data_IF_986467678813
#
_entry.id   IF_986467678813
#
_cell.length_a   1.000
_cell.length_b   1.000
_cell.length_c   1.000
_cell.angle_alpha   90.00
_cell.angle_beta   90.00
_cell.angle_gamma   90.00
#
_symmetry.space_group_name_H-M   'P 1'
#
loop_
_entity.id
_entity.type
_entity.pdbx_description
1 polymer ?
#
# COMPACT_ATOMS: atom_id res chain seq x y z
N UNK A 1 9.30 9.34 12.71
CA UNK A 1 7.82 8.68 12.62
C UNK A 1 7.67 8.18 14.04
N UNK A 2 6.27 8.75 14.68
CA UNK A 2 5.42 9.03 15.74
C UNK A 2 5.51 7.03 16.32
N UNK A 3 5.00 7.01 17.32
CA UNK A 3 4.49 5.56 17.81
C UNK A 3 3.43 4.93 17.22
N UNK A 4 2.23 5.83 17.05
CA UNK A 4 0.76 5.41 16.27
C UNK A 4 1.36 4.82 14.72
N UNK A 5 1.74 5.71 14.30
CA UNK A 5 2.22 5.15 12.69
C UNK A 5 3.15 4.13 12.72
N UNK A 6 4.46 3.99 13.75
CA UNK A 6 4.53 2.48 13.85
C UNK A 6 3.93 1.42 14.09
N UNK A 7 3.22 1.63 14.76
CA UNK A 7 2.00 0.47 14.99
C UNK A 7 1.02 0.40 13.93
N UNK A 8 0.78 1.18 13.01
CA UNK A 8 -0.07 1.17 12.07
C UNK A 8 0.62 0.54 10.64
N UNK A 9 1.61 0.50 10.62
CA UNK A 9 2.68 0.09 9.55
C UNK A 9 3.09 -1.35 10.42
N UNK A 10 2.65 -1.68 11.25
CA UNK A 10 3.19 -3.32 11.75
C UNK A 10 1.88 -3.78 11.47
N UNK A 11 0.61 -3.49 11.49
CA UNK A 11 -0.77 -3.46 11.44
C UNK A 11 -0.89 -4.06 10.18
N UNK A 12 -0.68 -3.34 9.01
CA UNK A 12 -0.74 -3.28 7.85
C UNK A 12 0.55 -4.59 7.28
N UNK A 13 1.24 -4.53 7.74
CA UNK A 13 2.50 -5.83 7.59
C UNK A 13 1.46 -7.20 7.62
N UNK A 14 1.18 -7.07 8.79
CA UNK A 14 0.14 -8.39 9.35
C UNK A 14 -0.47 -9.10 8.74
N UNK A 15 -1.62 -7.57 7.91
CA UNK A 15 -2.34 -7.75 7.15
C UNK A 15 -1.86 -8.48 5.86
N UNK A 16 -1.26 -7.79 5.23
CA UNK A 16 -0.20 -8.10 3.68
C UNK A 16 -0.03 -9.40 3.67
N UNK A 17 0.56 -10.15 5.28
CA UNK A 17 0.63 -10.96 5.07
C UNK A 17 0.43 -12.78 5.15
N UNK A 18 -1.06 -12.00 5.47
CA UNK A 18 -2.45 -12.61 5.48
C UNK A 18 -3.53 -12.64 4.44
N UNK A 19 -3.68 -12.23 3.68
CA UNK A 19 -4.70 -11.59 2.45
C UNK A 19 -5.31 -12.82 1.93
N UNK A 20 -6.45 -12.94 1.75
CA UNK A 20 -7.37 -14.11 2.08
C UNK A 20 -6.87 -14.33 0.80
N UNK A 21 -7.26 -16.03 0.52
CA UNK A 21 -7.12 -16.76 -0.57
C UNK A 21 -8.18 -16.69 -1.88
N UNK A 22 -9.45 -15.25 -1.62
CA UNK A 22 -10.13 -14.93 -1.99
C UNK A 22 -9.70 -14.18 -3.23
N UNK A 23 -8.38 -13.37 -2.73
CA UNK A 23 -7.63 -12.83 -3.96
C UNK A 23 -6.26 -13.58 -4.75
N UNK A 24 -6.18 -13.49 -6.05
CA UNK A 24 -5.14 -14.64 -6.61
C UNK A 24 -3.85 -14.21 -5.87
N UNK A 25 -3.23 -15.31 -5.86
CA UNK A 25 -1.94 -16.18 -5.88
C UNK A 25 -1.17 -15.21 -6.95
N UNK A 26 -0.16 -14.23 -7.35
CA UNK A 26 0.62 -13.92 -8.24
C UNK A 26 2.40 -14.31 -7.91
N UNK A 27 2.66 -15.16 -8.92
CA UNK A 27 4.26 -15.13 -8.43
C UNK A 27 4.76 -13.57 -8.98
N UNK A 28 6.08 -13.34 -9.05
CA UNK A 28 6.59 -12.42 -8.43
C UNK A 28 6.93 -11.56 -10.14
N UNK A 29 6.85 -12.48 -11.43
CA UNK A 29 6.66 -12.18 -12.89
C UNK A 29 5.35 -12.15 -13.65
N UNK A 30 4.17 -12.11 -12.82
CA UNK A 30 2.82 -12.08 -12.78
C UNK A 30 2.24 -10.72 -12.38
N UNK A 31 3.07 -10.45 -11.21
CA UNK A 31 2.13 -9.39 -10.06
C UNK A 31 2.13 -7.80 -10.88
N UNK A 32 1.02 -7.50 -10.51
CA UNK A 32 0.83 -5.93 -10.66
C UNK A 32 1.76 -5.14 -10.03
N UNK A 33 2.18 -5.45 -9.09
CA UNK A 33 2.71 -4.43 -8.27
C UNK A 33 4.34 -4.41 -8.27
N UNK A 34 5.04 -3.50 -8.86
CA UNK A 34 6.30 -3.62 -9.25
C UNK A 34 6.80 -2.29 -8.37
N UNK A 35 7.05 -2.59 -6.78
CA UNK A 35 7.51 -2.17 -5.70
C UNK A 35 9.03 -2.39 -5.68
N UNK A 36 9.72 -3.77 -6.20
CA UNK A 36 10.88 -3.41 -6.39
C UNK A 36 11.80 -2.65 -7.02
N UNK A 37 10.64 -2.06 -8.51
CA UNK A 37 11.20 -0.79 -9.18
C UNK A 37 10.73 0.45 -9.15
N UNK A 38 10.10 0.70 -7.64
CA UNK A 38 9.71 2.06 -6.96
C UNK A 38 11.27 2.86 -7.58
N UNK A 39 10.87 4.13 -8.40
CA UNK A 39 11.76 4.94 -8.32
C UNK A 39 10.72 6.04 -8.62
N UNK A 40 10.70 7.18 -8.19
CA UNK A 40 10.80 8.54 -8.49
C UNK A 40 10.53 9.24 -9.96
N UNK A 41 9.84 9.38 -10.70
CA UNK A 41 10.10 10.15 -11.91
C UNK A 41 11.12 11.05 -12.56
N UNK A 42 11.68 10.63 -13.37
CA UNK A 42 12.62 12.22 -13.76
C UNK A 42 11.62 13.55 -13.75
N UNK A 43 11.98 13.88 -12.99
CA UNK A 43 11.64 15.53 -12.79
C UNK A 43 9.96 16.02 -12.02
N UNK A 44 9.75 14.56 -11.57
CA UNK A 44 8.52 13.87 -10.66
C UNK A 44 8.77 15.13 -9.29
N UNK A 45 9.99 15.19 -8.68
CA UNK A 45 10.70 15.90 -7.47
C UNK A 45 10.71 16.91 -7.72
N UNK A 46 10.83 17.67 -8.78
CA UNK A 46 11.22 19.29 -9.12
C UNK A 46 9.44 19.36 -9.26
N UNK A 47 8.90 19.09 -10.31
CA UNK A 47 7.65 19.60 -10.22
C UNK A 47 6.74 19.55 -9.13
N UNK A 48 6.69 18.28 -7.98
CA UNK A 48 5.43 17.99 -7.25
C UNK A 48 6.07 18.09 -5.99
N UNK A 49 7.40 17.77 -5.86
CA UNK A 49 8.25 17.91 -4.33
C UNK A 49 8.20 16.44 -4.00
N UNK A 50 9.07 16.02 -3.42
CA UNK A 50 9.43 14.60 -2.86
C UNK A 50 8.01 14.17 -2.36
N UNK A 51 7.41 14.85 -1.25
CA UNK A 51 5.69 14.10 -1.00
C UNK A 51 4.69 13.70 -2.49
N UNK A 52 4.68 14.47 -2.90
CA UNK A 52 3.93 14.70 -3.98
C UNK A 52 4.35 13.43 -4.97
N UNK A 53 5.71 13.20 -5.49
CA UNK A 53 6.39 12.60 -6.18
C UNK A 53 6.21 11.22 -5.57
N UNK A 54 6.04 10.93 -4.17
CA UNK A 54 5.91 9.21 -4.12
C UNK A 54 4.44 9.06 -4.03
N UNK A 55 3.39 10.31 -3.29
CA UNK A 55 2.22 10.15 -4.16
C UNK A 55 1.69 9.51 -5.42
N UNK A 56 2.04 10.27 -6.44
CA UNK A 56 2.04 10.08 -7.77
C UNK A 56 2.20 8.69 -7.85
N UNK A 57 3.93 8.34 -7.57
CA UNK A 57 4.24 6.62 -7.88
C UNK A 57 3.63 5.67 -6.78
N UNK A 58 2.92 6.08 -5.91
CA UNK A 58 2.06 5.40 -5.23
C UNK A 58 0.95 4.69 -6.13
N UNK A 59 -0.46 6.21 -6.41
CA UNK A 59 -1.37 6.02 -7.43
C UNK A 59 -1.02 4.84 -8.71
N UNK A 60 0.00 4.99 -9.19
CA UNK A 60 0.63 4.19 -10.45
C UNK A 60 0.55 3.18 -10.11
N UNK A 61 1.15 2.52 -9.25
CA UNK A 61 1.29 1.12 -8.35
C UNK A 61 0.16 0.68 -8.17
N UNK A 62 -0.92 1.71 -6.65
CA UNK A 62 -1.88 1.25 -6.50
C UNK A 62 -3.37 1.50 -7.07
N UNK A 63 -3.35 2.18 -7.56
CA UNK A 63 -4.28 3.40 -8.19
C UNK A 63 -4.75 4.00 -7.35
N UNK A 64 -5.76 5.16 -8.01
CA UNK A 64 -5.95 6.41 -7.07
C UNK A 64 -6.96 5.96 -5.90
N UNK A 65 -6.37 6.87 -4.69
CA UNK A 65 -7.09 7.19 -3.42
C UNK A 65 -8.15 8.14 -3.00
N UNK A 66 -8.93 8.23 -4.16
CA UNK A 66 -9.81 9.33 -4.23
C UNK A 66 -11.38 9.66 -4.08
N UNK A 67 -11.90 8.38 -3.38
CA UNK A 67 -13.20 8.40 -2.80
C UNK A 67 -13.97 6.50 -2.38
N UNK A 68 -12.47 5.47 -2.60
CA UNK A 68 -12.54 4.40 -1.61
C UNK A 68 -11.59 4.23 -1.36
N UNK A 69 -11.62 3.24 -0.58
CA UNK A 69 -9.98 2.50 -0.06
C UNK A 69 -9.54 1.57 -1.42
N UNK A 70 -8.18 1.96 -1.89
CA UNK A 70 -7.75 1.19 -3.24
C UNK A 70 -7.90 0.02 -2.72
N UNK A 71 -8.25 -1.04 -3.35
CA UNK A 71 -8.34 -2.58 -3.75
C UNK A 71 -7.85 -3.64 -3.85
N UNK A 72 -6.92 -4.23 -3.19
CA UNK A 72 -6.10 -5.26 -3.18
C UNK A 72 -6.32 -5.84 -4.52
N UNK A 73 -5.99 -6.17 -5.22
CA UNK A 73 -5.54 -7.01 -6.22
C UNK A 73 -5.27 -8.28 -6.29
N UNK A 74 -4.29 -8.46 -5.69
CA UNK A 74 -3.12 -9.74 -5.50
C UNK A 74 -3.06 -10.10 -3.88
N UNK A 75 -2.81 -11.19 -3.73
CA UNK A 75 -2.06 -11.83 -2.46
C UNK A 75 -0.43 -12.36 -3.52
N UNK A 76 0.27 -12.13 -2.20
CA UNK A 76 1.92 -12.50 -2.34
C UNK A 76 2.96 -11.86 -1.80
N UNK A 77 4.12 -11.90 -1.62
CA UNK A 77 4.99 -10.66 -1.93
C UNK A 77 5.39 -9.52 -2.21
N UNK A 78 5.12 -9.29 -3.41
CA UNK A 78 4.93 -8.16 -3.91
C UNK A 78 4.03 -7.26 -3.48
N UNK A 79 2.88 -7.37 -2.99
CA UNK A 79 1.70 -6.48 -2.54
C UNK A 79 2.73 -5.75 -0.95
N UNK A 80 3.62 -6.59 -0.06
CA UNK A 80 4.02 -6.39 0.96
C UNK A 80 5.44 -5.68 0.98
N UNK A 81 5.80 -5.39 -0.42
CA UNK A 81 6.74 -4.36 -0.63
C UNK A 81 6.42 -2.88 -0.14
N UNK A 82 5.37 -2.36 -0.58
CA UNK A 82 4.67 -0.75 -0.15
C UNK A 82 5.22 -0.66 1.59
N UNK A 83 4.92 -1.60 2.67
CA UNK A 83 5.61 -1.18 3.27
C UNK A 83 6.99 -0.71 3.66
N UNK A 84 7.97 -1.52 2.74
CA UNK A 84 9.27 -0.77 2.69
C UNK A 84 9.21 0.50 1.99
N UNK A 85 8.85 1.07 1.67
CA UNK A 85 8.25 2.36 0.68
C UNK A 85 8.11 3.28 2.21
N UNK A 86 6.70 2.49 2.53
CA UNK A 86 6.01 3.80 3.68
C UNK A 86 6.93 4.24 4.76
N UNK A 87 7.52 2.57 5.22
CA UNK A 87 8.73 3.34 6.39
C UNK A 87 9.18 3.90 6.08
N UNK A 88 10.23 3.60 4.74
CA UNK A 88 11.46 4.43 4.35
C UNK A 88 10.87 6.12 4.60
N UNK A 89 9.85 6.52 3.95
CA UNK A 89 9.60 7.77 3.55
C UNK A 89 8.55 8.54 4.58
N UNK A 90 8.49 7.54 5.19
CA UNK A 90 7.22 8.06 6.63
C UNK A 90 8.60 8.13 7.58
N UNK A 91 10.24 7.58 7.93
CA UNK A 91 11.09 7.68 8.38
C UNK A 91 11.38 9.15 8.13
N UNK A 92 11.51 9.73 6.80
CA UNK A 92 12.03 10.93 6.32
C UNK A 92 11.23 12.29 6.50
N UNK A 93 9.54 11.83 6.23
CA UNK A 93 8.88 13.14 5.96
C UNK A 93 7.49 12.59 7.23
N UNK A 94 8.16 11.97 8.85
CA UNK A 94 7.29 11.61 9.62
C UNK A 94 5.92 12.68 9.84
N UNK A 95 5.92 14.07 9.28
CA UNK A 95 4.80 14.83 9.44
C UNK A 95 3.87 14.37 7.95
N UNK A 96 3.84 13.58 7.14
CA UNK A 96 3.51 13.75 5.73
C UNK A 96 1.87 13.07 6.30
N UNK A 97 1.34 13.99 6.09
CA UNK A 97 -0.35 13.60 6.04
C UNK A 97 -0.91 12.21 4.37
N UNK A 98 0.00 12.66 3.90
CA UNK A 98 -0.65 11.92 2.44
C UNK A 98 0.11 10.25 2.64
N UNK A 99 1.31 10.09 3.21
CA UNK A 99 1.84 8.98 3.62
C UNK A 99 1.42 8.14 4.41
N UNK A 100 0.35 8.89 5.71
CA UNK A 100 -0.15 8.81 6.66
C UNK A 100 -1.86 7.69 6.01
N UNK A 101 -1.94 8.76 5.30
CA UNK A 101 -3.33 8.01 4.90
C UNK A 101 -3.48 7.23 3.95
N UNK A 102 -2.13 7.15 2.91
CA UNK A 102 -1.51 5.30 2.77
C UNK A 102 -1.88 4.40 3.34
N UNK A 103 -1.20 4.39 4.10
CA UNK A 103 -1.29 3.68 5.23
C UNK A 103 -2.75 3.10 5.62
N UNK A 104 -3.50 4.07 6.51
CA UNK A 104 -4.92 4.06 7.15
C UNK A 104 -5.80 3.65 5.78
N UNK A 105 -5.69 4.06 4.24
CA UNK A 105 -6.16 3.55 2.94
C UNK A 105 -5.67 1.54 3.21
N UNK A 106 -4.60 1.91 3.14
CA UNK A 106 -4.30 0.00 2.64
C UNK A 106 -5.14 -0.59 4.00
N UNK A 107 -4.72 0.12 5.53
CA UNK A 107 -5.58 -1.12 6.14
C UNK A 107 -6.75 -1.00 6.14
N UNK A 108 -7.71 -0.12 6.01
CA UNK A 108 -8.78 -0.80 5.76
C UNK A 108 -9.43 -1.33 4.32
N UNK A 109 -8.35 -1.20 2.98
CA UNK A 109 -8.71 -2.12 1.63
C UNK A 109 -8.15 -3.50 2.74
N UNK A 110 -7.62 -4.24 3.24
CA UNK A 110 -7.27 -5.28 3.82
C UNK A 110 -8.06 -5.88 4.83
N UNK A 111 -8.55 -4.90 5.31
CA UNK A 111 -10.31 -5.25 6.30
C UNK A 111 -10.76 -5.49 5.42
N UNK A 112 -11.28 -4.86 4.06
CA UNK A 112 -12.27 -5.16 3.07
C UNK A 112 -11.85 -6.60 2.60
N UNK A 113 -10.90 -6.54 1.98
CA UNK A 113 -10.95 -8.07 1.90
C UNK A 113 -11.17 -9.01 2.58
N UNK A 114 -10.72 -8.80 3.91
CA UNK A 114 -11.21 -9.98 4.80
C UNK A 114 -12.76 -10.20 5.12
N UNK A 115 -13.67 -8.71 5.30
CA UNK A 115 -14.52 -9.12 5.59
C UNK A 115 -15.31 -9.24 4.28
N UNK A 116 -14.99 -9.45 2.81
CA UNK A 116 -15.51 -9.89 1.33
C UNK A 116 -14.82 -11.54 1.91
N UNK A 117 -14.03 -11.73 1.89
CA UNK A 117 -13.69 -13.10 2.10
C UNK A 117 -14.23 -14.21 3.05
N UNK A 118 -14.83 -13.42 4.38
CA UNK A 118 -15.83 -14.49 4.97
C UNK A 118 -17.46 -14.35 4.63
N UNK A 119 -18.07 -13.22 4.16
CA UNK A 119 -18.98 -13.48 3.32
C UNK A 119 -19.10 -14.65 2.07
N UNK A 120 -17.90 -14.78 1.00
CA UNK A 120 -18.08 -15.99 0.30
C UNK A 120 -17.93 -17.41 0.86
N UNK A 121 -17.29 -17.42 2.25
CA UNK A 121 -17.46 -18.71 3.13
C UNK A 121 -18.83 -19.30 3.79
N UNK A 122 -19.53 -18.15 3.58
CA UNK A 122 -20.80 -18.45 4.66
C UNK A 122 -22.54 -17.94 3.40
N UNK A 123 -22.10 -18.37 2.21
CA UNK A 123 -22.79 -18.36 1.43
C UNK A 123 -22.95 -20.10 0.99
#
# INVERSE_FOLDING_TARGET
MDIETKLKLRKLQVYLNQVPDSLPLKNEAESDYGFDFFSLGDGDEEDLGLEGAINHQLEIQLGQCNKCPVRLKERGSRIAGVISILNNYLTELPTSIILKKWVDDLISSAELAFETAKCLVSM
#
